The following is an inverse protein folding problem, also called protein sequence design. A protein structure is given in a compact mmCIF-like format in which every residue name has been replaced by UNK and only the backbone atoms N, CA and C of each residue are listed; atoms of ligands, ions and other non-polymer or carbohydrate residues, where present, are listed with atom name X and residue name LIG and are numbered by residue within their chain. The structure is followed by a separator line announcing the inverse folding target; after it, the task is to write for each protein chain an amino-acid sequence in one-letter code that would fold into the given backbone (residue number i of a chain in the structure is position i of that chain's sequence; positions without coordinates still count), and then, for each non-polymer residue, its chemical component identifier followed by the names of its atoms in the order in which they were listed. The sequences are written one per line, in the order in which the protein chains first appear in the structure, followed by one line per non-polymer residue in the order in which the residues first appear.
data_IF_563044421295
#
_entry.id   IF_563044421295
#
_cell.length_a   1.000
_cell.length_b   1.000
_cell.length_c   1.000
_cell.angle_alpha   90.00
_cell.angle_beta   90.00
_cell.angle_gamma   90.00
#
_symmetry.space_group_name_H-M   'P 1'
#
loop_
_entity.id
_entity.type
_entity.pdbx_description
1 polymer ?
#
# COMPACT_ATOMS: atom_id res chain seq x y z
N UNK A 1 2.78 36.88 -23.68
CA UNK A 1 2.48 36.49 -21.96
C UNK A 1 2.13 34.71 -21.84
N UNK A 2 2.70 34.86 -20.73
CA UNK A 2 2.59 33.02 -20.62
C UNK A 2 1.03 32.95 -20.18
N UNK A 3 0.39 31.57 -20.63
CA UNK A 3 -0.88 31.33 -20.08
C UNK A 3 -0.85 31.03 -18.50
N UNK A 4 -1.74 31.46 -18.01
CA UNK A 4 -1.71 31.64 -16.42
C UNK A 4 -1.94 30.24 -15.60
N UNK A 5 -2.55 29.39 -16.72
CA UNK A 5 -3.45 27.97 -16.06
C UNK A 5 -2.84 27.13 -17.20
N UNK A 6 -2.71 25.67 -16.90
CA UNK A 6 -2.62 24.16 -17.48
C UNK A 6 -4.05 24.29 -18.30
N UNK A 7 -5.40 24.75 -17.52
CA UNK A 7 -6.80 25.21 -18.24
C UNK A 7 -6.63 25.51 -19.55
N UNK A 8 -5.57 26.24 -19.72
CA UNK A 8 -5.77 27.44 -21.20
C UNK A 8 -4.69 26.63 -21.90
N UNK A 9 -3.86 25.74 -21.44
CA UNK A 9 -3.12 25.23 -22.27
C UNK A 9 -3.24 23.53 -23.26
N UNK A 10 -4.26 23.08 -22.55
CA UNK A 10 -4.84 22.21 -22.74
C UNK A 10 -6.24 21.82 -23.53
N UNK A 11 -6.76 22.80 -23.34
CA UNK A 11 -7.90 23.21 -24.18
C UNK A 11 -8.02 23.93 -24.93
N UNK A 12 -7.91 22.98 -26.45
CA UNK A 12 -7.69 23.85 -27.50
C UNK A 12 -9.47 23.40 -27.72
N UNK A 13 -10.01 24.21 -29.03
CA UNK A 13 -11.60 24.80 -29.05
C UNK A 13 -12.26 23.46 -29.06
N UNK A 14 -12.42 21.99 -28.45
CA UNK A 14 -13.28 21.00 -28.59
C UNK A 14 -13.28 20.36 -26.81
N UNK A 15 -13.97 20.97 -26.19
CA UNK A 15 -13.88 20.50 -24.68
C UNK A 15 -14.75 19.61 -24.37
N UNK A 16 -14.31 18.44 -24.16
CA UNK A 16 -15.43 17.49 -23.93
C UNK A 16 -15.28 17.40 -22.20
N UNK A 17 -16.53 17.61 -21.69
CA UNK A 17 -16.88 17.74 -20.49
C UNK A 17 -16.21 16.48 -19.12
N UNK A 18 -15.88 15.66 -19.96
CA UNK A 18 -14.84 14.49 -18.91
C UNK A 18 -13.06 14.99 -18.89
N UNK A 19 -12.68 15.46 -19.95
CA UNK A 19 -11.54 15.97 -20.12
C UNK A 19 -11.59 17.43 -18.82
N UNK A 20 -12.44 17.94 -19.01
CA UNK A 20 -12.70 19.04 -18.36
C UNK A 20 -12.84 18.44 -16.71
N UNK A 21 -13.63 17.64 -16.65
CA UNK A 21 -13.88 17.11 -14.59
C UNK A 21 -11.92 16.45 -14.20
N UNK A 22 -11.50 15.56 -15.25
CA UNK A 22 -10.01 15.42 -15.60
C UNK A 22 -9.22 16.33 -14.89
N UNK A 23 -9.40 17.26 -15.77
CA UNK A 23 -8.31 18.71 -15.22
C UNK A 23 -8.63 19.35 -14.17
N UNK A 24 -9.83 19.33 -13.58
CA UNK A 24 -10.38 20.20 -12.40
C UNK A 24 -10.01 19.14 -11.44
N UNK A 25 -10.51 17.62 -11.67
CA UNK A 25 -9.50 16.84 -10.26
C UNK A 25 -8.49 16.54 -10.20
N UNK A 26 -7.75 17.06 -11.29
CA UNK A 26 -5.93 17.17 -10.88
C UNK A 26 -5.53 18.17 -10.41
N UNK A 27 -6.18 19.44 -10.67
CA UNK A 27 -5.79 20.58 -10.68
C UNK A 27 -6.17 20.88 -8.78
N UNK A 28 -7.05 20.14 -8.16
CA UNK A 28 -7.40 19.76 -7.07
C UNK A 28 -6.66 18.82 -5.97
N UNK A 29 -5.99 17.98 -7.20
CA UNK A 29 -5.09 16.95 -6.17
C UNK A 29 -3.41 17.84 -5.99
N UNK A 30 -3.28 19.06 -7.24
CA UNK A 30 -2.25 19.54 -7.34
C UNK A 30 -1.82 20.50 -6.08
N UNK A 31 -3.15 21.22 -5.97
CA UNK A 31 -3.69 22.11 -5.09
C UNK A 31 -3.43 21.50 -3.83
N UNK A 32 -3.67 20.31 -3.60
CA UNK A 32 -3.56 19.46 -2.00
C UNK A 32 -2.11 19.62 -1.90
N UNK A 33 -1.65 18.63 -2.85
CA UNK A 33 -0.03 18.58 -2.60
C UNK A 33 0.96 19.74 -2.36
N UNK A 34 0.87 20.80 -3.23
CA UNK A 34 1.40 22.15 -2.70
C UNK A 34 1.20 22.57 -1.59
N UNK A 35 -0.28 22.13 -1.15
CA UNK A 35 -0.51 22.74 -0.06
C UNK A 35 0.30 22.20 1.50
N UNK A 36 0.37 20.86 1.40
CA UNK A 36 1.42 20.33 2.46
C UNK A 36 3.26 20.59 2.18
N UNK A 37 3.36 20.92 0.92
CA UNK A 37 5.21 21.26 0.77
C UNK A 37 4.71 23.12 1.33
N UNK A 38 3.98 23.68 1.66
CA UNK A 38 4.30 25.05 2.22
C UNK A 38 4.34 24.79 3.77
N UNK A 39 5.38 25.18 4.01
CA UNK A 39 5.79 25.60 5.37
C UNK A 39 5.23 26.71 5.90
N UNK A 40 3.82 26.41 6.69
CA UNK A 40 2.68 27.46 7.44
C UNK A 40 3.39 27.89 8.40
N UNK A 41 3.70 29.07 8.52
CA UNK A 41 4.25 30.33 9.67
C UNK A 41 2.92 30.27 10.82
N UNK A 42 1.66 30.03 9.98
CA UNK A 42 0.45 30.01 10.99
C UNK A 42 0.64 29.39 11.84
N UNK A 43 -0.42 29.39 13.17
CA UNK A 43 -0.58 27.83 14.48
C UNK A 43 -1.23 26.94 13.24
N UNK A 44 -0.89 26.42 12.81
CA UNK A 44 -1.41 25.13 11.91
C UNK A 44 -0.84 23.70 12.66
N UNK A 45 -0.99 22.46 13.06
CA UNK A 45 -0.49 21.16 13.43
C UNK A 45 0.93 21.45 13.52
N UNK A 46 1.58 21.33 14.76
CA UNK A 46 3.15 21.43 14.93
C UNK A 46 3.71 19.54 14.69
N UNK A 47 4.08 19.50 13.72
CA UNK A 47 5.18 18.23 13.78
C UNK A 47 5.52 17.91 14.55
N UNK A 48 6.18 17.87 15.85
CA UNK A 48 6.37 18.12 16.99
C UNK A 48 5.33 17.14 17.80
N UNK A 49 4.08 17.64 17.54
CA UNK A 49 3.56 16.91 17.91
C UNK A 49 2.84 15.10 17.66
N UNK A 50 3.17 14.88 16.62
CA UNK A 50 3.18 13.68 15.85
C UNK A 50 3.93 12.64 16.91
N UNK A 51 3.56 11.45 17.61
CA UNK A 51 4.63 10.27 18.09
C UNK A 51 5.77 10.00 16.84
N UNK A 52 6.47 10.22 16.91
CA UNK A 52 8.04 9.45 15.87
C UNK A 52 7.75 7.98 15.90
N UNK A 53 8.30 7.63 14.36
CA UNK A 53 8.20 5.92 14.49
C UNK A 53 8.79 5.43 15.83
N UNK A 54 9.68 5.82 16.57
CA UNK A 54 10.46 5.49 17.81
C UNK A 54 9.57 4.97 18.49
N UNK A 55 8.48 5.83 18.89
CA UNK A 55 7.77 5.48 19.86
C UNK A 55 6.50 4.45 19.97
N UNK A 56 6.13 3.98 20.96
CA UNK A 56 5.15 2.97 20.84
C UNK A 56 3.50 3.90 21.05
N UNK A 57 2.72 3.98 20.05
CA UNK A 57 1.59 4.81 20.37
C UNK A 57 0.50 3.60 20.70
N UNK A 58 0.30 2.66 20.25
CA UNK A 58 -0.67 1.83 20.58
C UNK A 58 -0.38 0.27 20.84
N UNK A 59 -1.11 -0.57 21.54
CA UNK A 59 -0.78 -1.73 22.26
C UNK A 59 -0.39 -2.90 21.05
N UNK A 60 -1.18 -2.91 20.39
CA UNK A 60 -1.07 -3.71 19.10
C UNK A 60 0.18 -3.22 18.18
N UNK A 61 0.96 -2.42 18.66
CA UNK A 61 1.91 -2.24 17.89
C UNK A 61 3.23 -3.29 17.93
N UNK A 62 4.25 -3.93 17.28
CA UNK A 62 5.11 -4.63 17.15
C UNK A 62 6.41 -3.68 17.11
N UNK A 63 7.57 -3.74 17.19
CA UNK A 63 8.73 -3.29 17.42
C UNK A 63 9.72 -4.83 16.07
N UNK A 64 9.60 -3.46 15.17
CA UNK A 64 10.74 -4.33 13.50
C UNK A 64 12.15 -4.33 14.11
N UNK A 65 12.92 -4.47 13.16
CA UNK A 65 14.48 -4.59 12.77
C UNK A 65 15.32 -3.56 12.90
N UNK A 66 14.42 -2.53 12.09
CA UNK A 66 14.95 -1.19 12.13
C UNK A 66 14.89 -0.28 13.84
N UNK A 67 14.10 -1.10 14.73
CA UNK A 67 13.85 -0.30 16.18
C UNK A 67 12.71 0.46 15.92
N UNK A 68 11.79 0.89 15.05
CA UNK A 68 10.55 1.40 15.40
C UNK A 68 9.41 0.25 15.18
N UNK A 69 7.83 0.86 15.50
CA UNK A 69 7.20 0.48 15.83
C UNK A 69 6.00 0.10 14.59
N UNK A 70 6.00 -0.80 14.65
CA UNK A 70 5.03 -0.88 13.01
C UNK A 70 3.69 -2.45 13.73
N UNK A 71 2.55 -2.11 12.69
CA UNK A 71 1.76 -2.96 12.82
C UNK A 71 1.96 -4.57 12.13
N UNK A 72 1.77 -5.64 13.04
CA UNK A 72 1.73 -7.04 12.79
C UNK A 72 1.15 -7.51 11.55
N UNK A 73 1.78 -7.77 10.66
CA UNK A 73 0.68 -8.34 9.24
C UNK A 73 0.19 -9.48 9.72
N UNK A 74 -1.05 -9.18 9.26
CA UNK A 74 -2.08 -10.93 9.39
C UNK A 74 -1.64 -12.21 8.80
N UNK A 75 -1.41 -13.21 9.54
CA UNK A 75 -1.49 -14.29 9.12
C UNK A 75 -1.37 -14.97 7.38
N UNK A 76 -2.59 -14.96 6.70
CA UNK A 76 -2.83 -14.61 5.76
C UNK A 76 -2.11 -14.05 4.21
N UNK A 77 -1.71 -12.75 4.82
CA UNK A 77 -1.01 -12.04 4.18
C UNK A 77 0.35 -12.43 4.33
N UNK A 78 0.93 -12.82 5.37
CA UNK A 78 2.64 -13.29 5.48
C UNK A 78 2.55 -14.86 4.34
N UNK A 79 1.34 -15.56 4.35
CA UNK A 79 1.50 -16.82 3.20
C UNK A 79 1.78 -15.77 2.23
N UNK A 80 0.88 -14.72 1.68
CA UNK A 80 0.79 -14.55 0.23
C UNK A 80 1.89 -13.78 -0.25
N UNK A 81 2.94 -13.44 1.24
CA UNK A 81 4.35 -12.41 0.76
C UNK A 81 5.13 -13.77 0.59
N UNK A 82 5.19 -14.48 1.72
CA UNK A 82 6.35 -15.55 0.74
C UNK A 82 5.60 -16.17 -0.19
N UNK A 83 4.59 -16.02 -0.83
CA UNK A 83 4.11 -16.93 -2.21
C UNK A 83 4.35 -16.36 -3.32
N UNK A 84 4.61 -14.99 -2.87
CA UNK A 84 4.45 -14.06 -4.20
C UNK A 84 6.24 -13.63 -4.05
N UNK A 85 7.11 -13.63 -2.79
CA UNK A 85 8.30 -12.80 -3.54
C UNK A 85 9.21 -13.90 -3.14
N UNK A 86 8.51 -15.00 -2.62
CA UNK A 86 9.64 -15.87 -1.81
C UNK A 86 11.11 -15.77 -0.66
N UNK A 87 11.91 -16.10 -1.15
CA UNK A 87 12.66 -15.91 0.24
C UNK A 87 14.36 -15.81 -0.51
N UNK A 88 14.65 -15.83 -1.48
CA UNK A 88 15.79 -15.57 -2.09
C UNK A 88 16.18 -14.79 -1.92
N UNK A 89 17.71 -14.84 -1.96
CA UNK A 89 18.33 -13.20 -1.95
C UNK A 89 18.18 -12.67 -0.13
N UNK A 90 17.38 -13.40 0.30
CA UNK A 90 17.10 -12.65 1.92
C UNK A 90 16.41 -11.30 2.20
N UNK A 91 16.62 -10.65 3.07
CA UNK A 91 16.46 -9.36 3.10
C UNK A 91 17.60 -8.38 3.76
N UNK A 92 17.72 -7.04 3.21
CA UNK A 92 18.59 -6.35 3.94
C UNK A 92 18.85 -6.36 5.67
N UNK A 93 18.19 -7.30 6.20
CA UNK A 93 18.16 -7.48 7.66
C UNK A 93 18.15 -8.74 8.36
N UNK A 94 18.22 -9.54 7.01
CA UNK A 94 17.72 -11.20 7.68
C UNK A 94 18.54 -11.66 6.08
N UNK A 95 18.72 -12.70 6.13
CA UNK A 95 19.76 -13.95 5.70
C UNK A 95 18.17 -14.86 5.23
N UNK A 96 18.64 -15.03 3.60
CA UNK A 96 17.53 -16.24 2.82
C UNK A 96 17.29 -17.06 3.74
N UNK A 97 18.51 -18.22 4.66
CA UNK A 97 18.21 -19.40 5.85
C UNK A 97 16.94 -19.00 6.37
N UNK A 98 17.00 -17.47 7.28
CA UNK A 98 17.04 -17.24 7.96
C UNK A 98 15.32 -16.48 7.82
N UNK A 99 15.10 -16.18 7.17
CA UNK A 99 14.06 -15.55 6.50
C UNK A 99 12.81 -16.88 6.19
N UNK A 100 13.25 -17.96 5.54
CA UNK A 100 13.08 -19.03 5.25
C UNK A 100 12.32 -19.82 6.55
N UNK A 101 13.16 -20.37 7.18
CA UNK A 101 13.19 -20.58 8.46
C UNK A 101 11.91 -20.18 9.07
N UNK A 102 11.75 -18.30 9.53
CA UNK A 102 11.07 -17.74 10.02
C UNK A 102 9.54 -17.65 9.16
N UNK A 103 9.63 -17.94 7.44
CA UNK A 103 8.09 -18.30 7.10
C UNK A 103 7.54 -19.55 7.25
N UNK A 104 8.39 -20.53 7.16
CA UNK A 104 8.14 -22.10 7.34
C UNK A 104 7.48 -21.98 8.79
N UNK A 105 8.17 -21.58 10.01
CA UNK A 105 7.46 -22.34 11.31
C UNK A 105 6.02 -20.82 11.30
N UNK A 106 6.05 -19.73 10.49
CA UNK A 106 4.85 -19.21 10.39
C UNK A 106 3.53 -20.12 10.00
N UNK A 107 4.01 -20.65 8.85
CA UNK A 107 3.07 -21.52 8.40
C UNK A 107 2.54 -22.51 9.28
N UNK A 108 3.63 -23.65 9.43
CA UNK A 108 2.85 -24.00 10.57
C UNK A 108 1.95 -24.39 11.94
N UNK A 109 2.24 -22.93 12.32
CA UNK A 109 1.14 -22.05 13.21
C UNK A 109 -0.12 -21.61 12.62
N UNK A 110 -0.11 -21.03 11.53
CA UNK A 110 -1.36 -20.70 10.61
C UNK A 110 -2.03 -22.08 10.48
N UNK A 111 -1.57 -23.28 9.77
CA UNK A 111 -1.88 -24.39 9.81
C UNK A 111 -2.81 -24.94 10.69
N UNK A 112 -1.94 -25.25 12.11
CA UNK A 112 -2.48 -25.58 13.32
C UNK A 112 -3.78 -24.92 13.67
N UNK A 113 -3.71 -23.27 13.22
CA UNK A 113 -5.20 -22.92 13.47
C UNK A 113 -6.32 -22.95 12.57
N UNK A 114 -5.69 -24.03 11.24
CA UNK A 114 -7.08 -23.83 10.82
C UNK A 114 -7.75 -22.64 10.25
N UNK A 115 -6.50 -21.79 9.66
CA UNK A 115 -7.17 -20.63 8.67
C UNK A 115 -6.70 -21.43 7.44
N UNK A 116 -7.65 -21.29 6.26
CA UNK A 116 -7.88 -21.44 5.16
C UNK A 116 -7.72 -19.97 4.70
N UNK A 117 -6.88 -20.69 3.31
CA UNK A 117 -6.07 -19.55 2.33
C UNK A 117 -7.54 -19.40 1.69
N UNK A 118 -8.40 -18.38 1.46
CA UNK A 118 -8.99 -17.88 0.60
C UNK A 118 -8.87 -17.83 -0.60
N UNK A 119 -9.41 -18.66 -2.03
CA UNK A 119 -8.36 -18.21 -2.87
C UNK A 119 -8.74 -16.25 -3.44
N UNK A 120 -8.12 -16.02 -4.21
CA UNK A 120 -8.23 -14.49 -4.27
C UNK A 120 -9.21 -14.17 -5.54
N UNK A 121 -10.56 -13.80 -5.28
CA UNK A 121 -11.00 -13.62 -6.29
C UNK A 121 -10.74 -12.61 -7.06
N UNK A 122 -10.32 -13.21 -8.07
CA UNK A 122 -10.44 -12.15 -9.66
C UNK A 122 -11.65 -12.44 -9.93
N UNK A 123 -11.77 -10.81 -10.29
CA UNK A 123 -13.23 -10.93 -10.89
C UNK A 123 -13.16 -11.34 -12.49
N UNK A 124 -13.93 -12.28 -12.53
CA UNK A 124 -14.10 -13.29 -13.64
C UNK A 124 -13.26 -13.08 -15.09
N UNK A 125 -12.22 -14.02 -15.31
CA UNK A 125 -12.40 -14.58 -16.58
C UNK A 125 -13.22 -15.63 -16.76
N UNK A 126 -14.23 -15.46 -17.52
CA UNK A 126 -15.58 -15.97 -17.71
C UNK A 126 -14.91 -16.89 -19.13
N UNK A 127 -14.59 -18.28 -18.53
CA UNK A 127 -14.49 -19.24 -19.83
C UNK A 127 -14.98 -20.52 -18.64
N UNK A 128 -16.13 -20.95 -18.97
CA UNK A 128 -16.88 -21.86 -18.34
C UNK A 128 -16.07 -23.78 -18.39
N UNK A 129 -15.30 -23.82 -17.57
CA UNK A 129 -15.10 -25.25 -17.04
C UNK A 129 -16.19 -26.54 -16.75
N UNK A 130 -16.90 -27.03 -17.68
CA UNK A 130 -18.12 -28.11 -17.60
C UNK A 130 -16.74 -29.16 -17.76
N UNK A 131 -16.81 -30.02 -16.25
CA UNK A 131 -16.02 -31.37 -16.16
C UNK A 131 -17.61 -32.35 -16.30
N UNK A 132 -17.60 -33.15 -17.31
CA UNK A 132 -18.73 -33.91 -17.31
C UNK A 132 -17.69 -35.06 -16.56
N UNK A 133 -18.49 -35.48 -15.27
CA UNK A 133 -17.84 -37.08 -14.91
C UNK A 133 -18.21 -38.00 -15.89
N UNK A 134 -17.07 -38.84 -16.29
CA UNK A 134 -16.86 -40.28 -16.44
C UNK A 134 -15.77 -40.73 -15.63
#
# INVERSE_FOLDING_TARGET
MASDSLKELLIGQSADAELEREINNFERLASFIETENQIIDGEGFKPSEIPGQMQKIREDQVRNTAGGYVFKVNDLNRIRRFLILGTEGGTYYSSEKQLTMDNVKAMCEIIEKGVQLVPLNFPSLSHKFVMRNI
#
